data_IF_410821621169
#
_entry.id   IF_410821621169
#
_cell.length_a   1.000
_cell.length_b   1.000
_cell.length_c   1.000
_cell.angle_alpha   90.00
_cell.angle_beta   90.00
_cell.angle_gamma   90.00
#
_symmetry.space_group_name_H-M   'P 1'
#
loop_
_entity.id
_entity.type
_entity.pdbx_description
1 polymer ?
#
# COMPACT_ATOMS: atom_id res chain seq x y z
N UNK A 1 0.75 21.05 4.25
CA UNK A 1 0.56 19.73 3.43
C UNK A 1 -0.25 19.14 4.49
N UNK A 2 -1.49 18.60 3.96
CA UNK A 2 -2.48 17.76 4.74
C UNK A 2 -2.58 16.43 4.22
N UNK A 3 -2.29 15.00 5.14
CA UNK A 3 -3.19 14.08 4.73
C UNK A 3 -4.21 13.93 5.44
N UNK A 4 -5.72 13.20 4.96
CA UNK A 4 -6.31 12.75 5.58
C UNK A 4 -7.09 11.27 4.52
N UNK A 5 -8.21 10.80 5.20
CA UNK A 5 -9.07 9.64 4.50
C UNK A 5 -9.67 10.69 3.29
N UNK A 6 -9.86 9.90 2.38
CA UNK A 6 -10.33 9.89 1.07
C UNK A 6 -11.60 9.70 1.24
N UNK A 7 -12.46 10.83 0.70
CA UNK A 7 -13.72 11.03 0.50
C UNK A 7 -14.41 10.39 -0.89
N UNK A 8 -15.71 10.62 -0.88
CA UNK A 8 -16.27 10.47 -2.48
C UNK A 8 -15.67 11.70 -3.72
N UNK A 9 -15.58 12.98 -2.72
CA UNK A 9 -15.15 13.93 -3.56
C UNK A 9 -14.28 14.19 -4.20
N UNK A 10 -13.49 13.03 -3.54
CA UNK A 10 -11.65 12.92 -4.02
C UNK A 10 -11.65 12.38 -5.17
N UNK A 11 -12.89 11.24 -5.55
CA UNK A 11 -12.29 10.21 -6.32
C UNK A 11 -11.52 10.26 -8.02
N UNK A 12 -12.38 11.83 -8.38
CA UNK A 12 -12.01 12.05 -9.86
C UNK A 12 -10.64 12.46 -9.38
N UNK A 13 -10.26 13.67 -8.74
CA UNK A 13 -8.67 13.81 -8.47
C UNK A 13 -7.56 12.69 -8.17
N UNK A 14 -8.40 11.68 -7.64
CA UNK A 14 -7.49 10.26 -7.22
C UNK A 14 -7.30 9.65 -8.61
N UNK A 15 -8.16 9.71 -9.37
CA UNK A 15 -7.97 9.01 -10.66
C UNK A 15 -6.87 9.70 -11.57
N UNK A 16 -7.41 11.01 -11.36
CA UNK A 16 -6.52 12.18 -12.32
C UNK A 16 -4.69 11.69 -12.03
N UNK A 17 -4.80 11.70 -10.64
CA UNK A 17 -3.39 11.44 -9.83
C UNK A 17 -2.92 9.91 -10.57
N UNK A 18 -3.52 8.83 -10.18
CA UNK A 18 -2.54 7.91 -10.99
C UNK A 18 -2.49 7.82 -12.37
N UNK A 19 -3.39 8.29 -13.31
CA UNK A 19 -3.61 8.55 -14.56
C UNK A 19 -1.97 9.13 -14.94
N UNK A 20 -2.22 9.86 -14.31
CA UNK A 20 -0.56 11.09 -14.51
C UNK A 20 0.68 10.38 -13.63
N UNK A 21 0.51 9.61 -12.78
CA UNK A 21 1.77 8.64 -12.14
C UNK A 21 2.27 7.56 -13.00
N UNK A 22 1.36 6.97 -13.45
CA UNK A 22 1.17 5.43 -13.79
C UNK A 22 1.22 5.46 -15.57
N UNK A 23 1.49 4.99 -16.32
CA UNK A 23 1.49 4.74 -17.68
C UNK A 23 0.37 4.07 -18.70
N UNK A 24 0.05 3.15 -17.79
CA UNK A 24 -1.43 3.17 -17.89
C UNK A 24 -2.65 3.21 -17.21
N UNK A 25 -3.95 2.84 -17.43
CA UNK A 25 -4.47 2.74 -16.60
C UNK A 25 -5.04 1.94 -15.40
N UNK A 26 -4.06 1.26 -15.34
CA UNK A 26 -4.54 -0.12 -14.12
C UNK A 26 -4.36 0.01 -12.93
N UNK A 27 -3.87 0.97 -12.16
CA UNK A 27 -3.82 1.87 -10.90
C UNK A 27 -5.24 2.37 -10.53
N UNK A 28 -5.32 3.66 -11.77
CA UNK A 28 -6.29 3.92 -11.43
C UNK A 28 -7.68 3.21 -11.51
N UNK A 29 -7.81 1.98 -11.90
CA UNK A 29 -9.05 1.14 -12.15
C UNK A 29 -9.08 0.25 -10.86
N UNK A 30 -7.64 -0.53 -10.70
CA UNK A 30 -7.34 -1.28 -8.97
C UNK A 30 -7.92 -0.34 -8.03
N UNK A 31 -7.78 1.08 -8.23
CA UNK A 31 -8.19 1.53 -6.72
C UNK A 31 -9.71 1.49 -6.85
N UNK A 32 -10.44 2.24 -7.91
CA UNK A 32 -11.52 1.63 -7.97
C UNK A 32 -12.23 0.40 -7.76
N UNK A 33 -12.01 -0.41 -8.01
CA UNK A 33 -12.34 -1.80 -7.69
C UNK A 33 -11.83 -2.19 -6.48
N UNK A 34 -10.51 -1.76 -5.84
CA UNK A 34 -10.80 -1.98 -4.43
C UNK A 34 -11.55 -1.31 -3.48
N UNK A 35 -11.93 -0.33 -3.69
CA UNK A 35 -12.75 0.54 -2.93
C UNK A 35 -14.21 0.05 -2.87
N UNK A 36 -14.78 -0.74 -4.10
CA UNK A 36 -15.88 -1.35 -4.33
C UNK A 36 -15.86 -2.67 -3.16
N UNK A 37 -14.91 -3.41 -3.66
CA UNK A 37 -14.72 -5.38 -3.77
C UNK A 37 -14.09 -5.02 -2.29
N UNK A 38 -13.17 -4.80 -2.12
CA UNK A 38 -11.99 -4.99 -0.71
C UNK A 38 -12.56 -4.59 0.62
N UNK A 39 -12.95 -4.85 1.92
CA UNK A 39 -13.17 -3.91 2.91
C UNK A 39 -12.42 -5.09 3.74
N UNK A 40 -12.05 -4.16 4.89
CA UNK A 40 -11.78 -2.41 4.77
C UNK A 40 -10.46 -2.00 4.08
N UNK A 41 -10.60 -0.98 3.87
CA UNK A 41 -9.54 -0.20 2.86
C UNK A 41 -8.95 1.07 4.17
N UNK A 42 -7.57 1.02 3.68
CA UNK A 42 -7.28 2.68 4.09
C UNK A 42 -6.85 3.40 2.76
N UNK A 43 -7.58 4.43 2.40
CA UNK A 43 -7.25 5.30 1.34
C UNK A 43 -6.97 6.95 1.78
N UNK A 44 -6.01 7.24 1.50
CA UNK A 44 -5.20 8.23 2.22
C UNK A 44 -4.78 9.40 1.15
N UNK A 45 -5.46 10.72 0.96
CA UNK A 45 -4.81 11.88 -0.12
C UNK A 45 -4.10 12.52 0.54
N UNK A 46 -3.00 12.95 0.30
CA UNK A 46 -2.01 14.35 0.43
C UNK A 46 -2.66 15.55 -0.90
N UNK A 47 -2.79 16.61 0.08
CA UNK A 47 -3.31 18.27 -0.01
C UNK A 47 -2.42 18.83 0.36
N UNK A 48 -1.86 19.87 -0.38
CA UNK A 48 -0.64 21.19 -0.69
C UNK A 48 -1.65 21.95 -1.61
N UNK A 49 -1.87 23.03 -0.49
CA UNK A 49 -2.84 24.44 -0.95
C UNK A 49 -3.97 24.15 -1.70
N UNK A 50 -4.64 23.50 -1.27
CA UNK A 50 -6.01 23.25 -1.29
C UNK A 50 -6.15 22.10 -2.95
N UNK A 51 -5.47 21.73 -3.14
CA UNK A 51 -4.78 20.51 -4.24
C UNK A 51 -4.86 19.28 -4.01
N UNK A 52 -5.32 18.07 -4.48
CA UNK A 52 -4.71 17.25 -4.09
C UNK A 52 -3.85 16.58 -5.05
N UNK A 53 -2.87 16.08 -4.57
CA UNK A 53 -1.06 16.00 -5.48
C UNK A 53 -0.47 14.27 -5.12
N UNK A 54 -1.52 13.76 -3.96
CA UNK A 54 -0.86 11.75 -4.36
C UNK A 54 -2.19 11.74 -3.03
N UNK A 55 -1.87 9.67 -3.28
CA UNK A 55 -2.72 9.26 -2.77
C UNK A 55 -1.88 7.71 -2.63
N UNK A 56 -2.13 7.03 -1.24
CA UNK A 56 -2.29 6.09 -0.91
C UNK A 56 -3.02 4.90 -0.32
N UNK A 57 -3.31 3.76 -1.15
CA UNK A 57 -4.33 2.82 -0.70
C UNK A 57 -3.83 1.66 -0.14
N UNK A 58 -4.52 1.05 1.21
CA UNK A 58 -3.99 -0.65 1.97
C UNK A 58 -5.22 -1.01 1.60
N UNK A 59 -5.21 -2.47 0.85
CA UNK A 59 -6.18 -3.40 1.01
C UNK A 59 -5.52 -4.60 1.56
N UNK A 60 -6.63 -5.56 2.09
CA UNK A 60 -6.47 -6.48 3.18
C UNK A 60 -5.71 -7.88 2.57
N UNK A 61 -4.56 -8.26 2.73
CA UNK A 61 -3.83 -9.70 2.30
C UNK A 61 -3.66 -10.60 3.39
N UNK A 62 -3.97 -11.78 2.79
CA UNK A 62 -3.73 -13.03 3.44
C UNK A 62 -2.40 -13.97 3.91
N UNK A 63 -2.31 -14.68 4.78
CA UNK A 63 -0.76 -15.23 4.37
C UNK A 63 -1.70 -16.86 5.07
N UNK A 64 -1.42 -17.89 3.45
CA UNK A 64 -1.98 -19.07 3.60
C UNK A 64 -1.70 -19.56 5.13
N UNK A 65 -0.08 -19.59 5.43
CA UNK A 65 -0.33 -20.67 6.86
C UNK A 65 -0.77 -20.27 7.75
N UNK A 66 -1.86 -18.91 7.80
CA UNK A 66 -2.63 -17.72 8.76
C UNK A 66 -3.14 -16.69 8.85
N UNK A 67 -4.44 -17.43 8.06
CA UNK A 67 -5.51 -16.61 7.54
C UNK A 67 -5.78 -15.83 8.82
N UNK A 68 -5.79 -15.56 10.15
CA UNK A 68 -6.42 -15.22 11.25
C UNK A 68 -5.35 -13.99 11.52
N UNK A 69 -4.07 -13.98 10.99
CA UNK A 69 -3.47 -12.99 10.57
C UNK A 69 -4.05 -11.76 10.28
N UNK A 70 -4.04 -10.14 10.22
CA UNK A 70 -4.31 -8.91 10.17
C UNK A 70 -3.23 -8.29 9.57
N UNK A 71 -3.80 -8.65 8.23
CA UNK A 71 -2.28 -7.92 7.39
C UNK A 71 -2.79 -6.93 5.84
N UNK A 72 -2.15 -6.15 5.28
CA UNK A 72 -2.70 -4.99 4.48
C UNK A 72 -1.19 -5.54 3.52
N UNK A 73 -1.72 -5.25 2.35
CA UNK A 73 -0.73 -5.07 0.95
C UNK A 73 -1.31 -3.19 0.62
N UNK A 74 -0.14 -2.14 0.89
CA UNK A 74 0.34 -1.29 -0.10
C UNK A 74 0.28 -1.26 -1.32
N UNK A 75 -1.19 -0.95 -1.96
CA UNK A 75 -0.56 -1.15 -3.47
C UNK A 75 -2.40 0.21 -4.10
N UNK A 76 -2.38 0.88 -4.80
CA UNK A 76 -1.04 1.62 -5.72
C UNK A 76 -0.34 2.75 -4.48
N UNK A 77 0.10 3.44 -4.51
CA UNK A 77 0.72 4.85 -3.87
C UNK A 77 1.36 5.66 -5.46
N UNK A 78 0.54 7.18 -5.22
CA UNK A 78 0.65 7.53 -6.07
C UNK A 78 1.22 9.25 -5.63
N UNK A 79 1.76 10.36 -6.65
CA UNK A 79 1.67 11.32 -6.54
C UNK A 79 2.30 11.95 -7.44
N UNK A 80 1.77 13.41 -7.88
CA UNK A 80 1.84 14.11 -8.97
C UNK A 80 3.00 14.19 -9.64
N UNK A 81 3.60 13.88 -11.03
CA UNK A 81 4.72 14.01 -11.65
C UNK A 81 5.81 15.47 -11.01
N UNK A 82 4.95 16.55 -11.29
CA UNK A 82 5.47 17.89 -10.71
C UNK A 82 5.26 17.82 -9.08
N UNK A 83 5.08 17.16 -8.28
CA UNK A 83 5.13 17.33 -6.97
C UNK A 83 5.85 16.38 -6.14
N UNK A 84 6.49 15.28 -7.02
CA UNK A 84 7.35 14.24 -6.56
C UNK A 84 8.64 15.06 -6.26
N UNK A 85 9.64 14.28 -5.15
CA UNK A 85 11.10 14.15 -4.77
C UNK A 85 11.07 15.11 -4.29
N UNK A 86 9.53 15.76 -3.20
CA UNK A 86 9.43 17.25 -2.29
C UNK A 86 8.69 16.39 -1.05
N UNK A 87 9.10 14.79 -0.73
CA UNK A 87 8.85 14.03 0.52
C UNK A 87 7.17 13.48 0.86
N UNK A 88 6.32 14.28 -0.22
CA UNK A 88 4.95 13.59 -0.18
C UNK A 88 4.87 12.46 -0.38
N UNK A 89 5.13 11.53 -0.66
CA UNK A 89 5.34 10.36 -0.69
C UNK A 89 5.79 9.39 0.47
N UNK A 90 6.66 9.88 1.26
CA UNK A 90 7.14 9.56 2.29
C UNK A 90 6.31 10.03 3.38
N UNK A 91 5.58 11.05 3.57
CA UNK A 91 4.72 11.33 4.11
C UNK A 91 3.06 10.15 4.36
N UNK A 92 2.87 10.25 3.05
CA UNK A 92 1.65 8.67 2.76
C UNK A 92 2.14 7.87 3.22
N UNK A 93 3.13 7.19 3.09
CA UNK A 93 3.74 6.16 3.39
C UNK A 93 3.62 6.40 5.18
N UNK A 94 4.35 6.66 5.96
CA UNK A 94 4.33 7.30 7.11
C UNK A 94 2.98 7.20 7.68
N UNK A 95 2.04 8.00 7.15
CA UNK A 95 0.22 8.40 7.71
C UNK A 95 -0.18 6.74 7.47
N UNK A 96 -0.06 6.28 6.74
CA UNK A 96 -0.91 5.17 6.19
C UNK A 96 -0.21 3.84 6.92
N UNK A 97 1.12 3.48 7.03
CA UNK A 97 1.34 2.96 8.28
C UNK A 97 0.78 3.10 9.66
N UNK A 98 1.15 4.25 10.25
CA UNK A 98 0.42 4.91 10.88
C UNK A 98 -1.25 4.40 11.37
N UNK A 99 -2.06 4.21 10.69
CA UNK A 99 -3.58 4.12 10.59
C UNK A 99 -3.53 2.97 10.23
N UNK A 100 -2.75 1.80 9.54
CA UNK A 100 -2.86 0.60 9.58
C UNK A 100 -2.57 0.04 10.74
N UNK A 101 -1.48 -0.11 11.68
CA UNK A 101 -1.41 0.25 13.23
C UNK A 101 -2.81 0.50 14.43
N UNK A 102 -3.23 1.84 13.95
CA UNK A 102 -4.34 2.04 14.59
C UNK A 102 -5.91 1.43 14.52
N UNK A 103 -5.88 0.90 13.45
CA UNK A 103 -6.86 -0.35 13.31
C UNK A 103 -6.60 -1.94 13.17
N UNK A 104 -5.74 -2.13 14.05
CA UNK A 104 -5.26 -3.50 14.56
C UNK A 104 -4.23 -4.31 13.50
N UNK A 105 -3.94 -3.35 12.46
CA UNK A 105 -3.19 -4.65 11.43
C UNK A 105 -1.82 -4.62 11.95
N UNK A 106 -1.26 -6.06 12.04
CA UNK A 106 0.09 -6.27 12.47
C UNK A 106 1.37 -6.34 11.42
N UNK A 107 1.14 -6.54 10.89
CA UNK A 107 1.95 -6.40 9.39
C UNK A 107 1.73 -5.22 8.45
N UNK A 108 2.51 -4.93 7.22
CA UNK A 108 1.73 -4.78 5.80
C UNK A 108 3.10 -5.17 4.67
N UNK A 109 2.51 -5.87 3.50
CA UNK A 109 3.46 -6.08 2.63
C UNK A 109 3.09 -4.69 1.52
N UNK A 110 4.45 -5.06 0.61
CA UNK A 110 4.53 -3.95 -0.54
C UNK A 110 5.44 -4.39 -1.38
N UNK A 111 5.19 -4.26 -2.87
CA UNK A 111 6.03 -4.99 -4.25
C UNK A 111 6.29 -3.52 -4.56
N UNK A 112 7.54 -3.25 -4.18
CA UNK A 112 8.23 -1.45 -4.77
C UNK A 112 9.37 -1.80 -4.81
N UNK A 113 9.89 -0.14 -4.63
CA UNK A 113 11.53 -0.09 -5.06
C UNK A 113 12.49 -0.40 -3.98
N UNK A 114 13.21 -1.12 -4.17
CA UNK A 114 14.08 -1.49 -2.59
C UNK A 114 15.06 -0.33 -2.42
N UNK A 115 14.95 0.60 -3.15
CA UNK A 115 15.56 1.95 -2.20
C UNK A 115 14.79 2.87 -1.35
N UNK A 116 13.36 2.45 -1.20
CA UNK A 116 12.73 3.56 -1.22
C UNK A 116 11.62 3.01 0.25
N UNK A 117 11.20 1.66 0.20
CA UNK A 117 10.50 1.07 1.51
C UNK A 117 11.31 1.05 2.06
N UNK A 118 12.28 0.33 2.28
CA UNK A 118 13.26 0.50 3.60
C UNK A 118 13.50 1.52 4.52
N UNK A 119 13.51 2.69 3.93
CA UNK A 119 13.31 4.09 5.08
C UNK A 119 12.03 4.10 6.20
N UNK A 120 11.06 3.59 5.82
CA UNK A 120 10.12 2.88 6.89
C UNK A 120 9.74 1.43 7.79
N UNK A 121 11.34 0.80 7.70
CA UNK A 121 11.29 0.03 7.90
C UNK A 121 10.88 -1.23 7.58
N UNK A 122 10.35 -1.38 6.07
CA UNK A 122 10.15 -2.37 5.35
C UNK A 122 11.34 -3.24 4.64
N UNK A 123 11.33 -4.57 5.21
CA UNK A 123 12.57 -5.46 4.97
C UNK A 123 12.22 -6.57 4.11
N UNK A 124 13.11 -7.02 3.06
CA UNK A 124 12.74 -8.08 2.19
C UNK A 124 11.90 -9.36 2.94
N UNK A 125 10.46 -9.77 2.31
CA UNK A 125 9.84 -11.18 2.63
C UNK A 125 10.38 -12.04 2.94
N UNK A 126 11.55 -12.40 2.58
CA UNK A 126 12.27 -13.78 2.63
C UNK A 126 12.89 -13.71 4.08
N UNK A 127 13.30 -12.48 4.63
CA UNK A 127 13.61 -12.42 6.16
C UNK A 127 12.91 -13.06 7.46
N UNK A 128 11.29 -13.54 7.16
CA UNK A 128 10.22 -13.65 7.54
C UNK A 128 9.95 -14.72 7.40
N UNK A 129 10.60 -16.07 6.65
CA UNK A 129 10.32 -16.99 5.26
C UNK A 129 8.80 -17.09 4.67
N UNK A 130 8.51 -15.65 4.28
CA UNK A 130 7.32 -15.63 3.99
C UNK A 130 7.62 -15.09 2.23
N UNK A 131 6.63 -15.59 0.81
CA UNK A 131 6.95 -15.49 -0.30
C UNK A 131 6.07 -14.37 -0.71
N UNK A 132 6.38 -13.95 -1.98
CA UNK A 132 4.82 -13.57 -2.89
C UNK A 132 4.28 -14.23 -3.60
N UNK A 133 2.86 -14.21 -3.75
CA UNK A 133 2.19 -14.84 -4.40
C UNK A 133 2.70 -14.73 -6.15
N UNK A 134 3.19 -13.22 -6.19
CA UNK A 134 4.11 -13.12 -7.77
C UNK A 134 5.26 -13.55 -7.91
N UNK A 135 5.94 -14.34 -9.16
CA UNK A 135 7.15 -14.84 -9.16
C UNK A 135 7.98 -13.38 -9.84
N UNK A 136 8.40 -12.57 -8.36
CA UNK A 136 9.38 -11.46 -8.55
C UNK A 136 10.83 -11.79 -7.86
N UNK A 137 11.95 -10.68 -7.68
CA UNK A 137 13.19 -11.00 -6.88
C UNK A 137 12.72 -10.16 -5.73
N UNK A 138 13.48 -11.00 -4.77
CA UNK A 138 13.28 -11.52 -3.37
C UNK A 138 13.42 -9.82 -2.50
N UNK A 139 14.08 -8.98 -3.36
CA UNK A 139 14.60 -7.84 -2.58
C UNK A 139 13.59 -6.66 -3.11
N UNK A 140 12.16 -6.97 -3.79
CA UNK A 140 11.47 -6.06 -4.33
C UNK A 140 9.79 -6.50 -3.61
N UNK A 141 10.01 -7.66 -2.93
CA UNK A 141 8.43 -7.75 -2.56
C UNK A 141 9.20 -7.89 -1.07
N UNK A 142 8.74 -6.84 0.05
CA UNK A 142 8.69 -6.50 1.19
C UNK A 142 7.91 -6.29 2.22
N UNK A 143 8.02 -6.66 3.39
CA UNK A 143 7.15 -6.88 4.83
C UNK A 143 7.21 -5.86 5.95
N UNK A 144 6.81 -4.64 6.68
CA UNK A 144 6.98 -4.68 7.66
C UNK A 144 6.16 -4.79 9.13
N UNK A 145 6.92 -5.47 10.31
CA UNK A 145 5.66 -5.34 10.73
C UNK A 145 5.29 -3.76 11.64
N UNK A 146 4.43 -3.91 12.12
CA UNK A 146 3.76 -2.92 13.40
C UNK A 146 3.62 -3.21 14.42
N UNK A 147 3.34 -4.44 14.83
CA UNK A 147 3.57 -4.92 16.44
C UNK A 147 4.59 -5.76 15.88
N UNK A 148 5.95 -5.35 17.26
CA UNK A 148 6.77 -6.82 17.55
C UNK A 148 6.70 -7.81 17.33
N UNK A 149 7.44 -8.87 16.60
CA UNK A 149 7.35 -9.99 16.06
C UNK A 149 6.26 -10.81 15.71
N UNK A 150 5.44 -9.86 15.08
CA UNK A 150 4.25 -10.29 15.03
C UNK A 150 4.00 -11.35 13.77
N UNK A 151 4.91 -11.59 13.07
CA UNK A 151 5.35 -12.72 12.36
C UNK A 151 6.05 -13.88 12.48
N UNK A 152 6.68 -14.02 13.91
CA UNK A 152 7.34 -14.78 14.64
C UNK A 152 6.57 -16.05 14.28
N UNK A 153 7.43 -17.15 13.75
CA UNK A 153 7.16 -18.65 13.72
C UNK A 153 6.29 -18.81 12.64
N UNK A 154 5.41 -17.62 11.63
CA UNK A 154 4.93 -17.69 10.78
C UNK A 154 5.61 -17.78 9.44
N UNK A 155 5.18 -18.77 8.12
CA UNK A 155 5.87 -18.78 6.65
C UNK A 155 4.56 -19.01 6.00
N UNK A 156 5.17 -19.13 4.46
CA UNK A 156 4.08 -19.32 3.67
C UNK A 156 4.26 -17.95 2.79
N UNK A 157 2.93 -18.01 2.00
CA UNK A 157 2.92 -16.90 0.75
C UNK A 157 1.37 -15.80 1.32
N UNK A 158 1.68 -14.55 0.99
CA UNK A 158 1.05 -13.55 0.68
C UNK A 158 0.44 -13.32 -0.63
N UNK A 159 -1.09 -13.60 0.09
CA UNK A 159 -2.12 -13.32 -1.54
C UNK A 159 -2.91 -12.02 -1.12
N UNK A 160 -2.62 -11.22 -2.46
CA UNK A 160 -3.66 -10.22 -2.26
C UNK A 160 -5.25 -10.41 -2.99
N UNK A 161 -6.07 -9.45 -2.79
CA UNK A 161 -7.07 -9.43 -3.36
C UNK A 161 -7.34 -9.68 -4.82
N UNK A 162 -8.26 -10.40 -5.22
CA UNK A 162 -8.11 -11.22 -6.90
C UNK A 162 -8.16 -9.73 -7.75
N UNK A 163 -8.63 -8.00 -7.42
CA UNK A 163 -8.79 -7.47 -7.74
C UNK A 163 -7.72 -6.98 -8.53
N UNK A 164 -6.15 -7.67 -7.89
CA UNK A 164 -5.10 -7.63 -8.27
C UNK A 164 -4.81 -7.83 -9.33
N UNK A 165 -5.59 -9.53 -10.16
CA UNK A 165 -5.29 -10.55 -10.98
C UNK A 165 -5.36 -9.79 -12.21
N UNK A 166 -5.70 -8.19 -12.43
CA UNK A 166 -6.96 -7.63 -13.11
C UNK A 166 -5.91 -6.14 -13.38
N UNK A 167 -4.63 -6.00 -12.72
CA UNK A 167 -3.59 -5.10 -12.65
C UNK A 167 -2.59 -5.28 -14.00
#
# INVERSE_FOLDING_TARGET
MIIRAENKEDFAAVQAIHLSAFPEAGESKLVTRLRENAQPIISLVAEVDGELVGHILFSPVTLDSKSSLQLMGLAPMAVLPSQQRQGIGCALVKAGLAQCLLTKNGAVAVLGHPDFYPKFGFEPSTSFAIKSEYDVPAEVFMVVELEKDYLNGCSGTISYHEEFKSL
#
